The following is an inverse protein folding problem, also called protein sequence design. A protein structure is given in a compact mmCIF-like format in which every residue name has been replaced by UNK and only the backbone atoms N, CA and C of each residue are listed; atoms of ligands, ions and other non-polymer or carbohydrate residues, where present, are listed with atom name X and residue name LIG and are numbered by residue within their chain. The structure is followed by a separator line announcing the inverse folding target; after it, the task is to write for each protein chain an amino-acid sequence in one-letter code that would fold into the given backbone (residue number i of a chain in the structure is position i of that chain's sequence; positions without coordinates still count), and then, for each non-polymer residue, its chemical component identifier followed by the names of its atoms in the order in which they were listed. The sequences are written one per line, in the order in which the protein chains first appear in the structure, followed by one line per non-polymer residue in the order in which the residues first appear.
data_IF_267722426961
#
_entry.id   IF_267722426961
#
_cell.length_a   1.000
_cell.length_b   1.000
_cell.length_c   1.000
_cell.angle_alpha   90.00
_cell.angle_beta   90.00
_cell.angle_gamma   90.00
#
_symmetry.space_group_name_H-M   'P 1'
#
loop_
_entity.id
_entity.type
_entity.pdbx_description
1 polymer ?
#
# COMPACT_ATOMS: atom_id res chain seq x y z
N UNK A 1 -52.52 -0.39 -14.46
CA UNK A 1 -51.97 -0.24 -15.16
C UNK A 1 -50.73 0.44 -13.85
N UNK A 2 -49.99 -0.42 -13.52
CA UNK A 2 -48.84 0.66 -12.09
C UNK A 2 -47.39 -0.23 -12.37
N UNK A 3 -46.61 0.25 -13.14
CA UNK A 3 -45.09 -0.48 -13.43
C UNK A 3 -44.54 -0.80 -11.62
N UNK A 4 -44.07 -1.65 -11.42
CA UNK A 4 -43.23 -1.75 -10.50
C UNK A 4 -41.76 -1.40 -10.82
N UNK A 5 -41.48 -0.07 -10.92
CA UNK A 5 -40.13 0.26 -11.28
C UNK A 5 -38.87 -0.86 -9.99
N UNK A 6 -38.56 -2.18 -10.32
CA UNK A 6 -37.07 -2.33 -9.63
C UNK A 6 -36.20 -1.76 -9.82
N UNK A 7 -36.20 -0.70 -8.78
CA UNK A 7 -34.71 0.07 -9.05
C UNK A 7 -33.79 -0.90 -8.29
N UNK A 8 -32.60 -1.52 -9.16
CA UNK A 8 -31.69 -2.60 -8.67
C UNK A 8 -30.35 -1.43 -8.05
N UNK A 9 -30.41 -0.63 -7.07
CA UNK A 9 -29.35 -0.17 -6.63
C UNK A 9 -27.98 -0.78 -6.74
N UNK A 10 -26.96 -1.29 -7.59
CA UNK A 10 -26.10 -1.60 -7.53
C UNK A 10 -24.83 -0.86 -6.43
N UNK A 11 -25.43 -0.89 -5.43
CA UNK A 11 -24.24 -0.92 -4.45
C UNK A 11 -22.54 -1.17 -4.92
N UNK A 12 -22.09 -0.53 -5.29
CA UNK A 12 -20.63 -0.50 -5.59
C UNK A 12 -20.17 -0.46 -3.81
N UNK A 13 -19.54 -1.04 -3.73
CA UNK A 13 -19.03 -1.01 -2.16
C UNK A 13 -17.53 -0.46 -2.59
N UNK A 14 -17.18 0.59 -1.94
CA UNK A 14 -15.66 1.23 -2.17
C UNK A 14 -14.57 0.34 -1.61
N UNK A 15 -13.79 -0.48 -2.57
CA UNK A 15 -12.62 -1.56 -2.27
C UNK A 15 -11.76 -0.60 -1.66
N UNK A 16 -11.75 -0.55 -0.04
CA UNK A 16 -10.67 0.43 0.27
C UNK A 16 -9.47 -0.50 0.60
N UNK A 17 -8.65 0.42 -0.29
CA UNK A 17 -7.02 -0.08 0.36
C UNK A 17 -6.65 -0.71 1.25
N UNK A 18 -6.63 -2.23 1.48
CA UNK A 18 -6.18 -2.51 2.72
C UNK A 18 -4.95 -2.76 2.98
N UNK A 19 -4.32 -2.48 3.68
CA UNK A 19 -2.65 -2.57 4.25
C UNK A 19 -2.58 -3.75 4.76
N UNK A 20 -1.42 -4.62 4.85
CA UNK A 20 -1.02 -6.25 5.13
C UNK A 20 0.14 -6.07 5.42
N UNK A 21 0.89 -6.83 6.23
CA UNK A 21 2.00 -7.28 6.35
C UNK A 21 2.29 -8.21 6.08
N UNK A 22 3.09 -8.13 4.55
CA UNK A 22 3.75 -9.77 4.05
C UNK A 22 5.05 -10.00 4.19
N UNK A 23 5.14 -11.05 3.84
CA UNK A 23 6.32 -11.95 3.83
C UNK A 23 6.84 -11.85 2.62
N UNK A 24 8.21 -11.72 2.24
CA UNK A 24 8.66 -11.13 0.71
C UNK A 24 9.94 -12.22 0.83
N UNK A 25 9.65 -13.21 -0.39
CA UNK A 25 11.21 -13.49 -0.93
C UNK A 25 11.12 -13.63 -2.42
N UNK A 26 13.01 -13.23 -2.34
CA UNK A 26 13.31 -13.08 -3.66
C UNK A 26 12.19 -11.68 -4.50
N UNK A 27 11.63 -10.69 -3.85
CA UNK A 27 10.98 -10.27 -4.60
C UNK A 27 9.57 -10.30 -4.91
N UNK A 28 9.27 -11.51 -4.21
CA UNK A 28 7.70 -12.04 -4.35
C UNK A 28 7.07 -11.88 -3.10
N UNK A 29 5.84 -11.75 -3.39
CA UNK A 29 4.93 -11.49 -2.10
C UNK A 29 4.47 -13.11 -1.89
N UNK A 30 4.71 -12.88 -0.57
CA UNK A 30 4.13 -14.48 0.03
C UNK A 30 2.85 -14.35 0.72
N UNK A 31 2.81 -14.92 1.91
CA UNK A 31 1.43 -15.04 2.73
C UNK A 31 1.82 -13.35 3.53
N UNK A 32 0.38 -13.09 3.58
CA UNK A 32 0.09 -11.85 4.34
C UNK A 32 -0.69 -11.81 5.23
N UNK A 33 -0.52 -10.66 6.31
CA UNK A 33 -1.03 -10.40 7.63
C UNK A 33 -2.33 -9.63 7.55
N UNK A 34 -3.51 -9.49 7.21
CA UNK A 34 -4.60 -8.69 7.14
C UNK A 34 -4.30 -7.47 8.35
N UNK A 35 -4.95 -6.49 7.61
CA UNK A 35 -5.67 -4.92 8.89
C UNK A 35 -4.28 -5.24 9.74
N UNK A 36 -3.33 -4.75 8.89
CA UNK A 36 -1.68 -3.91 9.32
C UNK A 36 -2.32 -2.21 10.51
N UNK A 37 -1.43 -2.36 11.49
CA UNK A 37 -1.66 -1.12 12.44
C UNK A 37 -0.14 -1.07 12.43
N UNK A 38 0.04 0.29 12.49
CA UNK A 38 1.50 1.04 12.91
C UNK A 38 1.88 2.04 11.63
N UNK A 39 2.96 1.91 11.74
CA UNK A 39 3.68 3.23 10.41
C UNK A 39 3.56 2.75 9.19
N UNK A 40 3.49 3.43 8.21
CA UNK A 40 3.96 2.21 6.73
C UNK A 40 4.37 4.00 5.95
N UNK A 41 5.17 3.70 5.02
CA UNK A 41 5.56 4.54 3.90
C UNK A 41 4.94 4.08 2.40
N UNK A 42 4.22 5.21 2.19
CA UNK A 42 2.86 4.59 1.23
C UNK A 42 3.25 6.28 0.04
N UNK A 43 3.00 5.51 -1.00
CA UNK A 43 3.09 6.63 -2.25
C UNK A 43 1.36 7.52 -1.69
N UNK A 44 1.34 8.51 -1.50
CA UNK A 44 0.56 9.48 -1.61
C UNK A 44 0.58 10.81 -2.12
N UNK A 45 -0.44 11.03 -2.81
CA UNK A 45 -0.50 12.06 -3.73
C UNK A 45 0.92 12.15 -4.76
N UNK A 46 1.43 11.11 -5.17
CA UNK A 46 2.68 11.07 -5.92
C UNK A 46 3.62 11.00 -4.88
N UNK A 47 4.22 10.93 -4.08
CA UNK A 47 5.11 11.57 -3.17
C UNK A 47 5.11 10.28 -1.96
N UNK A 48 6.36 10.23 -2.24
CA UNK A 48 6.59 8.70 -0.70
C UNK A 48 6.17 9.59 0.56
N UNK A 49 5.56 9.14 1.65
CA UNK A 49 5.10 9.74 2.78
C UNK A 49 4.69 8.58 3.86
N UNK A 50 5.22 8.72 5.02
CA UNK A 50 4.90 8.15 6.26
C UNK A 50 3.10 8.48 7.01
N UNK A 51 2.96 7.19 6.67
CA UNK A 51 1.54 6.98 7.18
C UNK A 51 1.29 6.72 8.37
N UNK A 52 -0.02 7.00 9.18
CA UNK A 52 -0.52 6.09 9.79
C UNK A 52 -1.45 5.20 9.20
N UNK A 53 -1.52 4.21 9.91
CA UNK A 53 -2.30 3.06 9.53
C UNK A 53 -3.72 2.57 10.67
N UNK A 54 -4.41 1.88 10.49
CA UNK A 54 -5.35 1.62 11.40
C UNK A 54 -6.02 0.05 11.09
N UNK A 55 -5.81 -0.62 11.26
CA UNK A 55 -6.79 -1.54 10.99
C UNK A 55 -6.54 -2.16 9.39
N UNK A 56 -5.44 -1.42 8.53
CA UNK A 56 -5.45 -1.87 7.21
C UNK A 56 -5.99 -0.41 6.49
N UNK A 57 -6.68 0.66 7.49
CA UNK A 57 -6.72 1.86 6.75
C UNK A 57 -5.65 2.83 6.81
N UNK A 58 -5.32 3.97 5.41
CA UNK A 58 -4.45 4.36 5.41
C UNK A 58 -5.23 5.94 5.99
N UNK A 59 -4.34 6.26 7.41
CA UNK A 59 -4.50 7.78 8.10
C UNK A 59 -4.03 8.74 7.20
N UNK A 60 -3.35 9.69 8.51
CA UNK A 60 -2.86 11.06 8.49
C UNK A 60 -1.92 9.93 7.71
N UNK A 61 -0.91 11.63 6.87
CA UNK A 61 0.40 10.98 5.73
C UNK A 61 1.24 12.28 6.04
N UNK A 62 2.38 12.37 6.16
CA UNK A 62 3.54 13.17 6.40
C UNK A 62 3.83 13.33 5.41
N UNK A 63 4.64 14.01 4.69
CA UNK A 63 4.75 14.09 3.06
C UNK A 63 6.57 14.50 3.09
N UNK A 64 7.08 14.19 1.64
CA UNK A 64 8.27 14.20 1.89
C UNK A 64 9.45 12.98 2.63
N UNK A 65 8.69 11.35 2.63
CA UNK A 65 9.71 11.19 3.26
C UNK A 65 11.01 10.59 2.78
N UNK A 66 12.40 10.65 3.70
CA UNK A 66 13.63 10.19 3.24
C UNK A 66 13.91 9.47 4.18
N UNK A 67 14.95 8.08 3.16
CA UNK A 67 15.03 7.03 4.06
C UNK A 67 14.95 5.61 3.36
N UNK A 68 14.66 4.28 3.48
CA UNK A 68 14.80 3.41 2.76
C UNK A 68 12.98 2.52 2.56
N UNK A 69 12.10 2.21 1.87
CA UNK A 69 11.06 1.52 2.01
C UNK A 69 11.34 0.59 0.83
N UNK A 70 10.42 -0.75 1.00
CA UNK A 70 10.12 -1.82 0.37
C UNK A 70 9.24 -1.68 -0.65
N UNK A 71 9.23 -1.32 -1.94
CA UNK A 71 8.33 -0.91 -2.80
C UNK A 71 7.94 -1.83 -3.61
N UNK A 72 7.18 -2.07 -4.41
CA UNK A 72 6.84 -2.90 -6.12
C UNK A 72 7.80 -1.98 -6.84
N UNK A 73 8.76 -2.57 -7.49
CA UNK A 73 9.33 -2.05 -8.75
C UNK A 73 9.66 -2.95 -9.76
N UNK A 74 9.21 -2.35 -10.83
CA UNK A 74 9.44 -2.97 -11.68
C UNK A 74 8.68 -4.43 -11.94
N UNK A 75 7.53 -4.51 -11.32
CA UNK A 75 7.21 -6.12 -10.67
C UNK A 75 7.68 -7.01 -9.75
N UNK A 76 8.68 -6.50 -9.24
CA UNK A 76 9.55 -7.14 -8.06
C UNK A 76 8.86 -5.89 -6.74
N UNK A 77 9.29 -6.84 -5.74
CA UNK A 77 9.80 -5.90 -3.92
C UNK A 77 11.12 -5.66 -3.96
N UNK A 78 11.51 -4.38 -4.16
CA UNK A 78 12.78 -3.94 -3.86
C UNK A 78 12.96 -2.90 -2.86
N UNK A 79 14.00 -2.89 -2.50
CA UNK A 79 14.48 -2.03 -1.02
C UNK A 79 14.96 -0.58 -1.63
N UNK A 80 14.06 0.14 -1.82
CA UNK A 80 14.35 1.75 -2.49
C UNK A 80 14.86 2.45 -1.54
N UNK A 81 16.01 3.74 -1.85
CA UNK A 81 16.13 4.73 -1.10
C UNK A 81 15.27 5.77 -1.80
N UNK A 82 14.40 6.53 -0.59
CA UNK A 82 13.66 7.73 -1.09
C UNK A 82 14.48 8.78 -0.79
N UNK A 83 14.64 9.95 -1.47
CA UNK A 83 14.74 11.56 -0.44
C UNK A 83 13.46 12.02 -1.29
N UNK A 84 13.03 12.89 0.04
CA UNK A 84 12.19 14.02 0.08
C UNK A 84 10.86 13.57 -1.25
N UNK A 85 10.55 12.29 -0.65
CA UNK A 85 9.59 11.60 -1.14
C UNK A 85 9.37 10.75 -2.50
N UNK A 86 10.79 11.07 -3.25
CA UNK A 86 10.90 10.74 -4.80
C UNK A 86 12.04 9.24 -4.00
N UNK A 87 11.56 8.37 -5.13
CA UNK A 87 12.56 7.26 -5.44
C UNK A 87 13.57 7.73 -6.27
N UNK A 88 14.88 7.15 -5.69
CA UNK A 88 16.08 7.48 -6.54
C UNK A 88 16.99 6.20 -6.48
N UNK A 89 16.72 5.02 -6.31
CA UNK A 89 17.35 4.29 -6.34
C UNK A 89 16.60 2.75 -5.77
N UNK A 90 16.65 1.59 -6.35
CA UNK A 90 16.18 0.26 -5.92
C UNK A 90 17.18 -0.89 -6.35
N UNK A 91 17.06 -1.73 -4.94
CA UNK A 91 18.17 -2.79 -4.99
C UNK A 91 16.98 -3.96 -4.92
N UNK A 92 17.13 -5.03 -6.30
CA UNK A 92 15.48 -5.48 -6.54
C UNK A 92 15.73 -7.14 -5.51
N UNK A 93 14.73 -8.14 -5.65
CA UNK A 93 14.54 -9.12 -4.99
C UNK A 93 14.89 -9.08 -3.32
N UNK A 94 13.69 -8.42 -2.83
CA UNK A 94 13.87 -8.17 -1.21
C UNK A 94 13.28 -9.59 -0.58
N UNK A 95 14.02 -9.69 0.30
CA UNK A 95 13.77 -10.52 1.27
C UNK A 95 13.11 -10.19 2.73
N UNK A 96 12.14 -10.30 3.14
CA UNK A 96 11.83 -10.13 4.46
C UNK A 96 10.33 -9.80 4.84
N UNK A 97 9.97 -8.92 5.46
CA UNK A 97 8.85 -8.11 5.71
C UNK A 97 8.55 -7.18 4.91
N UNK A 98 7.56 -6.73 4.58
CA UNK A 98 6.73 -5.61 3.78
C UNK A 98 5.18 -4.95 3.99
N UNK A 99 5.22 -4.19 4.46
CA UNK A 99 3.90 -3.58 4.26
C UNK A 99 3.25 -3.32 2.66
N UNK A 100 2.17 -3.99 2.75
CA UNK A 100 1.50 -3.64 1.25
C UNK A 100 0.29 -3.70 1.27
N UNK A 101 -0.12 -2.79 0.29
CA UNK A 101 -1.75 -2.31 -0.02
C UNK A 101 -2.23 -3.73 -0.84
#
# INVERSE_FOLDING_TARGET
MKYLLLCALAFSTPTFASYSLCDINLGQKGFCRPHYSGKAVVLDKSRYSMCDINLGQKGFCHPNYSGQVVILDKGRYSLCDINLGQKTFCRPNYSGKAVTE
#
